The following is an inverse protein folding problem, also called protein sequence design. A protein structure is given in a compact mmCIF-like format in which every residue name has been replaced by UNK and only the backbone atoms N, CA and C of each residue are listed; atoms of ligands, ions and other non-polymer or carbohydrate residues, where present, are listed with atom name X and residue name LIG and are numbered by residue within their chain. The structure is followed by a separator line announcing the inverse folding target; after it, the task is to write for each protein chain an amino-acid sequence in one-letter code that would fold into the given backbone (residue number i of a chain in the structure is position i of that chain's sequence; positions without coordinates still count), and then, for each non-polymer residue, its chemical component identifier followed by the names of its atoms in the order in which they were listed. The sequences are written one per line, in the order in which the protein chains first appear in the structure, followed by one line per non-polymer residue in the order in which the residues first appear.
data_IF_085358593490
#
_entry.id   IF_085358593490
#
_cell.length_a   1.000
_cell.length_b   1.000
_cell.length_c   1.000
_cell.angle_alpha   90.00
_cell.angle_beta   90.00
_cell.angle_gamma   90.00
#
_symmetry.space_group_name_H-M   'P 1'
#
loop_
_entity.id
_entity.type
_entity.pdbx_description
1 polymer ?
#
# COMPACT_ATOMS: atom_id res chain seq x y z
N UNK A 1 14.77 -1.43 10.98
CA UNK A 1 14.26 -0.30 12.65
C UNK A 1 12.90 -0.74 11.94
N UNK A 2 12.08 -0.89 12.77
CA UNK A 2 10.69 -0.45 12.55
C UNK A 2 10.28 0.22 12.43
N UNK A 3 9.92 0.97 11.82
CA UNK A 3 8.78 2.35 12.32
C UNK A 3 7.73 2.14 12.92
N UNK A 4 7.33 2.58 14.22
CA UNK A 4 6.32 2.35 15.23
C UNK A 4 5.31 2.74 14.28
N UNK A 5 4.74 3.19 13.34
CA UNK A 5 3.95 4.12 12.39
C UNK A 5 3.17 2.77 11.78
N UNK A 6 4.14 2.09 11.46
CA UNK A 6 3.61 1.43 10.45
C UNK A 6 2.63 -0.31 11.05
N UNK A 7 2.96 -0.66 12.38
CA UNK A 7 2.30 -1.18 13.06
C UNK A 7 1.08 -1.09 13.58
N UNK A 8 0.55 0.52 13.97
CA UNK A 8 -0.19 0.62 14.17
C UNK A 8 -1.60 1.18 12.66
N UNK A 9 -1.11 1.47 11.81
CA UNK A 9 -1.93 1.12 10.71
C UNK A 9 -2.56 -0.53 10.42
N UNK A 10 -1.19 -1.11 10.24
CA UNK A 10 -1.67 -2.74 9.84
C UNK A 10 -3.25 -3.21 10.67
N UNK A 11 -3.10 -2.88 12.27
CA UNK A 11 -4.43 -3.57 12.55
C UNK A 11 -5.30 -2.75 12.63
N UNK A 12 -5.08 -1.17 12.40
CA UNK A 12 -7.15 -0.26 11.59
C UNK A 12 -7.30 -0.93 10.85
N UNK A 13 -6.44 -1.09 9.77
CA UNK A 13 -6.68 -1.91 7.88
C UNK A 13 -7.26 -3.24 8.53
N UNK A 14 -6.69 -4.27 9.42
CA UNK A 14 -7.21 -5.45 9.47
C UNK A 14 -8.37 -5.56 10.35
N UNK A 15 -9.01 -4.85 11.49
CA UNK A 15 -10.53 -4.76 12.17
C UNK A 15 -10.95 -4.20 11.29
N UNK A 16 -11.01 -2.81 10.16
CA UNK A 16 -12.11 -2.33 9.14
C UNK A 16 -11.90 -2.92 7.85
N UNK A 17 -11.21 -3.88 7.92
CA UNK A 17 -11.47 -4.87 6.57
C UNK A 17 -12.76 -5.40 6.01
N UNK A 18 -13.60 -5.35 5.20
CA UNK A 18 -14.65 -5.72 5.03
C UNK A 18 -15.35 -7.23 5.30
N UNK A 19 -14.09 -7.77 5.40
CA UNK A 19 -14.68 -9.21 5.56
C UNK A 19 -14.21 -9.84 6.65
N UNK A 20 -13.49 -8.90 7.57
CA UNK A 20 -13.40 -9.04 9.25
C UNK A 20 -14.96 -9.27 10.15
N UNK A 21 -14.62 -10.83 10.14
CA UNK A 21 -15.75 -11.17 10.71
C UNK A 21 -16.42 -10.26 12.52
N UNK A 22 -17.72 -10.80 12.82
CA UNK A 22 -17.90 -9.63 14.22
C UNK A 22 -17.25 -10.55 15.32
N UNK A 23 -17.05 -12.12 14.97
CA UNK A 23 -16.23 -13.06 15.89
C UNK A 23 -16.05 -14.58 14.79
N UNK A 24 -14.59 -14.71 15.25
CA UNK A 24 -13.90 -15.68 14.66
C UNK A 24 -14.79 -17.42 15.70
N UNK A 25 -15.22 -18.23 14.63
CA UNK A 25 -15.54 -19.38 14.86
C UNK A 25 -15.02 -20.24 15.78
N UNK A 26 -13.79 -20.54 15.31
CA UNK A 26 -12.23 -21.49 15.91
C UNK A 26 -11.24 -20.61 15.87
N UNK A 27 -10.02 -21.31 17.01
CA UNK A 27 -8.94 -20.72 16.34
C UNK A 27 -8.43 -20.61 15.22
N UNK A 28 -8.69 -21.92 14.66
CA UNK A 28 -7.99 -21.97 12.95
C UNK A 28 -8.88 -21.02 11.85
N UNK A 29 -10.01 -20.85 12.23
CA UNK A 29 -10.86 -19.69 11.26
C UNK A 29 -10.11 -18.53 11.49
N UNK A 30 -9.58 -18.07 13.08
CA UNK A 30 -8.67 -16.70 13.02
C UNK A 30 -7.50 -16.62 12.49
N UNK A 31 -7.09 -17.98 12.38
CA UNK A 31 -5.89 -17.92 12.27
C UNK A 31 -5.49 -17.91 10.67
N UNK A 32 -6.30 -18.72 9.58
CA UNK A 32 -6.40 -18.57 8.38
C UNK A 32 -6.23 -17.38 7.96
N UNK A 33 -7.63 -16.29 8.32
CA UNK A 33 -8.06 -14.95 8.19
C UNK A 33 -7.30 -14.41 8.12
N UNK A 34 -5.88 -14.20 9.11
CA UNK A 34 -5.03 -13.66 9.48
C UNK A 34 -3.86 -14.19 8.35
N UNK A 35 -3.83 -14.83 7.69
CA UNK A 35 -2.82 -14.90 7.03
C UNK A 35 -3.52 -15.08 5.64
N UNK A 36 -4.55 -15.27 5.69
CA UNK A 36 -5.15 -14.63 4.05
C UNK A 36 -4.98 -13.04 3.96
N UNK A 37 -5.30 -12.37 4.68
CA UNK A 37 -5.17 -10.48 5.04
C UNK A 37 -3.79 -10.36 5.40
N UNK A 38 -2.99 -11.08 6.22
CA UNK A 38 -1.13 -10.73 5.54
C UNK A 38 -0.71 -10.68 4.49
N UNK A 39 -1.17 -11.76 3.68
CA UNK A 39 -1.22 -12.47 2.25
C UNK A 39 -0.86 -10.78 1.26
N UNK A 40 -2.50 -10.47 1.36
CA UNK A 40 -3.16 -9.09 0.83
C UNK A 40 -2.66 -8.00 1.08
N UNK A 41 -2.09 -7.65 2.33
CA UNK A 41 -1.74 -6.43 2.93
C UNK A 41 -0.39 -6.43 2.72
N UNK A 42 0.43 -7.65 2.73
CA UNK A 42 1.66 -7.25 1.92
C UNK A 42 2.06 -7.05 0.23
N UNK A 43 1.22 -7.73 -0.78
CA UNK A 43 1.68 -7.54 -1.48
C UNK A 43 0.64 -7.19 -2.50
N UNK A 44 -0.47 -6.59 -2.04
CA UNK A 44 -1.65 -6.39 -2.89
C UNK A 44 -2.13 -4.48 -2.15
N UNK A 45 -2.37 -4.35 -0.84
CA UNK A 45 -2.71 -3.55 -0.87
C UNK A 45 -1.25 -1.98 -0.94
N UNK A 46 -2.04 -0.98 -1.43
CA UNK A 46 -1.53 -0.12 -1.92
C UNK A 46 -1.80 1.07 -0.21
N UNK A 47 -0.43 1.51 -0.07
CA UNK A 47 -0.74 1.61 1.24
C UNK A 47 -0.07 3.88 1.05
N UNK A 48 -1.09 4.47 1.82
CA UNK A 48 -1.16 5.82 1.22
C UNK A 48 0.09 6.27 2.15
N UNK A 49 0.40 6.17 3.53
CA UNK A 49 1.69 6.61 4.03
C UNK A 49 3.13 6.28 3.66
N UNK A 50 3.17 5.17 2.60
CA UNK A 50 4.43 5.14 1.69
C UNK A 50 4.22 5.22 0.19
N UNK A 51 3.40 6.14 -0.52
CA UNK A 51 3.24 6.32 -1.85
C UNK A 51 2.86 5.78 -2.74
N UNK A 52 1.86 5.13 -2.16
CA UNK A 52 0.86 4.37 -2.56
C UNK A 52 1.53 2.91 -3.52
N UNK A 53 2.68 2.60 -2.56
CA UNK A 53 3.27 1.20 -2.62
C UNK A 53 2.45 0.08 -1.92
N UNK A 54 3.43 -1.19 -1.99
CA UNK A 54 2.95 -2.24 -1.41
C UNK A 54 4.17 -2.72 -0.33
N UNK A 55 3.05 -2.50 1.32
CA UNK A 55 4.38 -3.50 1.72
C UNK A 55 5.41 -4.27 1.69
N UNK A 56 5.56 -5.12 0.96
CA UNK A 56 6.44 -6.05 -0.09
C UNK A 56 7.57 -5.08 -0.77
N UNK A 57 6.73 -4.14 -1.24
CA UNK A 57 7.86 -3.52 -1.86
C UNK A 57 8.93 -2.79 -0.96
N UNK A 58 8.65 -2.05 -0.45
CA UNK A 58 9.00 -1.57 0.97
C UNK A 58 10.48 -2.20 1.78
N UNK A 59 9.74 -3.32 1.61
CA UNK A 59 10.63 -4.00 2.49
C UNK A 59 11.50 -4.49 1.85
N UNK A 60 11.42 -4.69 0.57
CA UNK A 60 12.28 -5.66 -0.61
C UNK A 60 13.42 -4.89 -1.44
N UNK A 61 13.11 -3.53 -0.75
CA UNK A 61 13.83 -2.03 -1.22
C UNK A 61 13.42 -1.67 -2.64
N UNK A 62 12.81 -2.13 -2.96
CA UNK A 62 11.98 -1.60 -4.38
C UNK A 62 11.17 -0.18 -4.53
N UNK A 63 11.17 0.31 -3.55
CA UNK A 63 10.35 2.02 -3.72
C UNK A 63 11.33 2.95 -4.69
N UNK A 64 12.24 2.76 -4.77
CA UNK A 64 12.90 3.91 -5.69
C UNK A 64 12.86 3.67 -6.76
N UNK A 65 13.08 2.25 -7.57
CA UNK A 65 12.98 1.83 -8.40
C UNK A 65 11.48 2.07 -9.15
N UNK A 66 10.71 1.74 -8.27
CA UNK A 66 9.22 1.59 -8.87
C UNK A 66 8.95 3.33 -8.49
N UNK A 67 9.27 4.24 -7.98
CA UNK A 67 8.93 5.81 -8.11
C UNK A 67 9.39 6.90 -9.36
N UNK A 68 11.15 5.95 -9.62
CA UNK A 68 11.64 6.54 -10.54
C UNK A 68 10.76 6.12 -11.73
N UNK A 69 10.19 4.75 -12.01
CA UNK A 69 9.60 4.69 -13.07
C UNK A 69 7.86 5.02 -13.37
N UNK A 70 7.22 5.89 -11.97
CA UNK A 70 6.17 6.71 -12.20
C UNK A 70 6.42 8.05 -12.43
N UNK A 71 7.71 8.57 -11.68
CA UNK A 71 8.60 9.56 -12.45
C UNK A 71 7.89 10.34 -13.94
N UNK A 72 8.89 9.01 -14.15
CA UNK A 72 9.17 9.02 -16.51
C UNK A 72 7.74 9.04 -16.67
N UNK A 73 6.73 7.87 -16.09
CA UNK A 73 5.24 8.07 -16.71
C UNK A 73 4.56 9.27 -16.57
N UNK A 74 4.66 9.79 -15.67
CA UNK A 74 4.27 11.15 -14.96
C UNK A 74 4.69 12.40 -15.53
N UNK A 75 5.88 12.52 -16.11
CA UNK A 75 6.74 13.42 -16.91
C UNK A 75 6.01 12.93 -18.31
N UNK A 76 6.31 11.94 -18.72
CA UNK A 76 6.02 11.71 -20.25
C UNK A 76 4.01 12.23 -20.91
N UNK A 77 3.52 11.84 -19.62
CA UNK A 77 2.24 12.37 -19.65
C UNK A 77 1.73 13.69 -19.68
N UNK A 78 2.59 14.71 -18.86
CA UNK A 78 2.42 15.97 -18.01
C UNK A 78 3.16 16.71 -20.05
N UNK A 79 5.00 16.13 -19.97
CA UNK A 79 4.83 16.72 -21.80
C UNK A 79 3.75 16.43 -22.51
N UNK A 80 2.81 16.02 -23.04
CA UNK A 80 1.80 15.13 -23.93
C UNK A 80 0.66 16.43 -23.69
N UNK A 81 0.55 16.49 -22.42
CA UNK A 81 -1.00 17.39 -22.14
C UNK A 81 -1.18 17.98 -21.04
N UNK A 82 -0.02 19.14 -20.54
CA UNK A 82 0.27 20.15 -19.41
C UNK A 82 -1.05 20.99 -18.88
N UNK A 83 -1.69 20.51 -20.00
CA UNK A 83 -2.88 21.53 -19.34
C UNK A 83 -3.79 20.53 -18.51
N UNK A 84 -3.83 19.43 -18.40
CA UNK A 84 -4.52 18.28 -17.21
C UNK A 84 -4.00 18.13 -16.05
N UNK A 85 -2.84 18.73 -15.71
CA UNK A 85 -2.28 19.44 -14.82
C UNK A 85 -2.03 20.13 -14.15
N UNK A 86 -2.97 20.37 -12.68
CA UNK A 86 -2.72 21.47 -11.62
C UNK A 86 -1.78 21.95 -11.05
N UNK A 87 -1.06 22.66 -11.27
CA UNK A 87 0.08 22.44 -10.59
C UNK A 87 1.47 22.14 -10.50
N UNK A 88 1.94 21.68 -11.48
CA UNK A 88 2.50 20.88 -12.19
C UNK A 88 4.43 21.22 -11.94
N UNK A 89 4.74 22.10 -10.78
CA UNK A 89 5.80 22.79 -11.06
C UNK A 89 6.52 21.97 -10.01
N UNK A 90 6.08 20.67 -9.60
CA UNK A 90 6.64 20.23 -8.79
C UNK A 90 6.89 18.51 -9.52
N UNK A 91 6.52 18.25 -10.85
CA UNK A 91 6.48 16.92 -11.89
C UNK A 91 7.40 17.03 -11.99
#
# INVERSE_FOLDING_TARGET
MVSPHVDTERFRTLKYHPEFPDRFGSFEHGHDFVGEFMTWYNNEHRHSGIAMLTPAMVHHGQADRVLAARHDVMLAAYRAKPERFIGAESL
#
